data_IF_049828341999
#
_entry.id   IF_049828341999
#
_cell.length_a   1.000
_cell.length_b   1.000
_cell.length_c   1.000
_cell.angle_alpha   90.00
_cell.angle_beta   90.00
_cell.angle_gamma   90.00
#
_symmetry.space_group_name_H-M   'P 1'
#
loop_
_entity.id
_entity.type
_entity.pdbx_description
1 polymer ?
#
# COMPACT_ATOMS: atom_id res chain seq x y z
N UNK A 1 4.48 20.19 4.30
CA UNK A 1 3.12 19.98 4.60
C UNK A 1 2.80 19.00 3.09
N UNK A 2 2.91 17.56 3.45
CA UNK A 2 2.28 16.52 2.07
C UNK A 2 0.86 16.53 1.81
N UNK A 3 0.57 16.64 0.79
CA UNK A 3 -0.26 16.57 -0.11
C UNK A 3 -1.32 15.16 -0.73
N UNK A 4 -2.29 14.74 0.02
CA UNK A 4 -2.37 13.38 -0.44
C UNK A 4 -3.75 13.16 -0.74
N UNK A 5 -4.04 12.62 -2.62
CA UNK A 5 -4.89 13.32 -3.41
C UNK A 5 -6.69 12.24 -2.29
N UNK A 6 -5.98 11.59 -2.48
CA UNK A 6 -7.13 10.22 -1.78
C UNK A 6 -7.64 10.38 -0.14
N UNK A 7 -8.61 9.86 -0.19
CA UNK A 7 -8.64 9.96 1.63
C UNK A 7 -7.53 9.11 2.83
N UNK A 8 -7.71 9.20 3.97
CA UNK A 8 -7.03 8.08 4.61
C UNK A 8 -7.09 6.70 4.60
N UNK A 9 -8.59 6.43 4.69
CA UNK A 9 -9.35 4.96 4.37
C UNK A 9 -8.83 3.81 2.69
N UNK A 10 -8.52 4.60 2.21
CA UNK A 10 -7.94 4.60 0.58
C UNK A 10 -6.71 2.95 1.20
N UNK A 11 -7.38 1.91 0.38
CA UNK A 11 -6.23 0.31 1.28
C UNK A 11 -5.69 0.35 0.49
N UNK A 12 -4.57 0.01 0.89
CA UNK A 12 -2.65 0.07 -0.18
C UNK A 12 -2.33 -1.31 -0.67
N UNK A 13 -3.10 -2.39 0.07
CA UNK A 13 -2.53 -3.72 -0.21
C UNK A 13 -0.95 -4.11 -0.01
N UNK A 14 -0.40 -3.36 1.02
CA UNK A 14 1.20 -3.74 0.91
C UNK A 14 1.93 -4.84 1.37
N UNK A 15 2.93 -5.25 0.70
CA UNK A 15 3.51 -6.73 1.48
C UNK A 15 5.02 -5.97 1.60
N UNK A 16 5.79 -6.81 2.65
CA UNK A 16 6.98 -6.23 3.06
C UNK A 16 8.31 -6.79 1.75
N UNK A 17 9.34 -6.52 1.85
CA UNK A 17 10.04 -6.88 0.60
C UNK A 17 10.53 -8.68 0.70
N UNK A 18 10.84 -8.21 1.87
CA UNK A 18 11.23 -9.55 2.24
C UNK A 18 10.11 -10.96 1.97
N UNK A 19 9.20 -10.41 2.39
CA UNK A 19 7.84 -11.47 2.33
C UNK A 19 7.83 -12.13 0.75
N UNK A 20 7.74 -10.93 -0.31
CA UNK A 20 7.65 -11.08 -1.60
C UNK A 20 8.61 -11.46 -2.25
N UNK A 21 10.23 -11.49 -1.51
CA UNK A 21 11.16 -12.21 -1.82
C UNK A 21 10.88 -13.85 -1.77
N UNK A 22 10.59 -14.02 -0.78
CA UNK A 22 10.09 -15.81 -0.05
C UNK A 22 9.30 -16.11 -1.06
N UNK A 23 8.33 -15.65 -1.13
CA UNK A 23 7.05 -16.11 -2.03
C UNK A 23 7.36 -16.52 -3.46
N UNK A 24 8.38 -15.51 -3.56
CA UNK A 24 8.57 -15.54 -5.30
C UNK A 24 9.37 -16.99 -5.52
N UNK A 25 10.04 -17.29 -4.27
CA UNK A 25 11.43 -18.44 -4.11
C UNK A 25 10.51 -19.85 -4.26
N UNK A 26 9.47 -19.54 -3.39
CA UNK A 26 8.03 -20.60 -2.81
C UNK A 26 7.56 -20.95 -3.92
N UNK A 27 7.07 -20.37 -5.03
CA UNK A 27 6.79 -20.94 -5.79
C UNK A 27 7.91 -20.88 -7.56
N UNK A 28 9.02 -20.47 -7.30
CA UNK A 28 9.84 -20.68 -8.27
C UNK A 28 10.34 -22.42 -7.95
N UNK A 29 10.12 -23.00 -6.85
CA UNK A 29 11.08 -24.19 -6.26
C UNK A 29 9.32 -24.83 -6.76
N UNK A 30 8.70 -24.64 -7.36
CA UNK A 30 7.24 -25.56 -7.29
C UNK A 30 6.45 -25.69 -9.20
N UNK A 31 6.45 -27.05 -9.23
CA UNK A 31 6.12 -26.96 -10.92
C UNK A 31 4.46 -27.27 -10.92
N UNK A 32 3.60 -27.11 -9.92
CA UNK A 32 2.13 -26.63 -9.45
C UNK A 32 1.88 -25.47 -9.85
N UNK A 33 2.87 -24.17 -9.54
CA UNK A 33 2.67 -23.06 -9.84
C UNK A 33 2.59 -22.82 -10.91
N UNK A 34 3.62 -23.81 -11.93
CA UNK A 34 3.76 -22.78 -13.17
C UNK A 34 2.76 -22.43 -14.45
N UNK A 35 2.48 -21.25 -14.80
CA UNK A 35 1.93 -20.52 -15.68
C UNK A 35 0.07 -19.93 -14.43
N UNK A 36 -0.18 -19.65 -13.09
CA UNK A 36 -0.74 -19.80 -12.00
C UNK A 36 -0.60 -18.07 -12.18
N UNK A 37 -1.47 -17.27 -11.58
CA UNK A 37 -1.01 -15.57 -11.63
C UNK A 37 -1.96 -15.71 -10.19
N UNK A 38 -0.76 -15.02 -9.14
CA UNK A 38 -0.87 -14.87 -7.42
C UNK A 38 -0.98 -13.33 -7.25
N UNK A 39 -1.67 -13.05 -6.70
CA UNK A 39 -1.80 -11.53 -6.15
C UNK A 39 -1.32 -11.78 -4.46
N UNK A 40 -0.15 -11.06 -4.34
CA UNK A 40 0.45 -10.84 -2.73
C UNK A 40 0.45 -10.16 -2.00
N UNK A 41 -0.15 -9.88 -0.92
CA UNK A 41 -0.48 -8.95 0.39
C UNK A 41 -0.23 -9.26 1.39
N UNK A 42 0.29 -8.68 2.84
CA UNK A 42 0.82 -8.73 3.66
C UNK A 42 -0.73 -8.76 4.15
N UNK A 43 -1.05 -9.10 5.52
CA UNK A 43 -1.73 -9.40 6.72
C UNK A 43 -2.56 -8.07 7.44
N UNK A 44 -1.67 -6.30 7.15
CA UNK A 44 -1.66 -5.71 7.83
C UNK A 44 -2.64 -4.97 7.59
N UNK A 45 -3.70 -4.88 6.76
CA UNK A 45 -4.97 -4.31 6.08
C UNK A 45 -3.96 -2.56 6.05
N UNK A 46 -3.57 -2.59 5.35
CA UNK A 46 -3.08 -0.89 5.18
C UNK A 46 -3.66 -0.09 4.98
N UNK A 47 -3.66 0.98 5.17
CA UNK A 47 -4.50 2.17 4.50
C UNK A 47 -3.18 3.23 3.99
N UNK A 48 -3.81 4.09 2.97
CA UNK A 48 -2.82 4.82 3.19
C UNK A 48 -3.01 6.00 4.43
N UNK A 49 -3.37 6.50 5.11
CA UNK A 49 -3.28 7.11 6.57
C UNK A 49 -2.22 6.65 7.31
N UNK A 50 -2.09 5.10 7.27
CA UNK A 50 -1.32 4.26 8.01
C UNK A 50 0.15 4.76 7.61
N UNK A 51 0.29 4.12 6.02
CA UNK A 51 1.63 4.56 5.41
C UNK A 51 2.26 5.92 5.46
N UNK A 52 1.28 6.86 5.69
CA UNK A 52 1.50 8.34 5.67
C UNK A 52 1.57 9.09 7.60
N UNK A 53 1.40 8.33 8.10
CA UNK A 53 1.23 8.38 9.87
C UNK A 53 2.85 7.98 9.71
N UNK A 54 3.35 6.90 9.49
CA UNK A 54 4.61 6.26 9.55
C UNK A 54 5.54 7.12 8.74
N UNK A 55 5.32 7.80 7.81
CA UNK A 55 6.13 8.72 6.88
C UNK A 55 6.27 10.00 7.56
N UNK A 56 5.29 10.18 7.90
CA UNK A 56 5.12 11.86 9.00
C UNK A 56 6.40 11.06 10.02
N UNK A 57 5.80 10.53 11.08
CA UNK A 57 6.91 10.20 12.03
C UNK A 57 8.41 9.89 11.99
N UNK A 58 8.28 8.74 10.84
CA UNK A 58 10.09 8.95 10.58
C UNK A 58 10.51 9.96 10.13
N UNK A 59 9.83 11.54 9.31
CA UNK A 59 10.89 12.34 8.79
C UNK A 59 9.91 13.66 9.30
N UNK A 60 9.72 13.49 10.58
CA UNK A 60 8.65 14.74 10.86
C UNK A 60 7.94 15.46 10.10
N UNK A 61 7.44 15.44 8.82
CA UNK A 61 6.39 16.18 8.05
C UNK A 61 5.53 16.24 8.32
N UNK A 62 4.84 17.14 8.45
CA UNK A 62 2.99 16.81 8.37
C UNK A 62 2.23 16.42 6.69
N UNK A 63 1.39 15.94 6.74
CA UNK A 63 0.62 15.43 5.71
C UNK A 63 -1.10 16.32 5.92
N UNK A 64 -1.87 16.04 4.94
CA UNK A 64 -3.52 16.05 5.01
C UNK A 64 -3.47 15.82 3.55
N UNK A 65 -5.50 15.41 3.85
CA UNK A 65 -6.23 14.54 2.57
C UNK A 65 -6.81 15.80 1.89
N UNK A 66 -6.63 15.57 0.37
CA UNK A 66 -7.64 16.42 -0.42
C UNK A 66 -8.84 15.92 -0.77
N UNK A 67 -9.55 14.96 -0.56
CA UNK A 67 -10.26 13.61 -0.90
C UNK A 67 -11.52 14.34 -1.28
N UNK A 68 -12.21 14.94 -0.52
CA UNK A 68 -13.29 15.65 -0.44
C UNK A 68 -13.17 17.08 -1.19
N UNK A 69 -12.13 18.09 -1.68
CA UNK A 69 -11.99 18.66 -1.96
C UNK A 69 -12.42 18.92 -3.42
N UNK A 70 -11.76 17.70 -4.08
CA UNK A 70 -11.42 17.30 -5.32
C UNK A 70 -12.37 17.00 -6.22
N UNK A 71 -13.04 15.43 -5.06
CA UNK A 71 -14.25 15.23 -5.96
C UNK A 71 -15.46 16.14 -6.18
N UNK A 72 -15.44 16.89 -5.35
CA UNK A 72 -16.07 18.26 -5.71
C UNK A 72 -16.67 19.13 -6.60
N UNK A 73 -15.08 18.98 -7.31
CA UNK A 73 -14.83 20.25 -7.99
C UNK A 73 -14.74 19.62 -9.66
N UNK A 74 -14.53 17.97 -9.42
CA UNK A 74 -14.64 16.96 -10.26
C UNK A 74 -15.94 16.19 -11.09
N UNK A 75 -16.92 16.71 -10.26
CA UNK A 75 -18.49 16.54 -10.72
C UNK A 75 -19.07 17.31 -10.95
#
# INVERSE_FOLDING_TARGET
MMKLLWNRDLKMNTVHVTDLCQAIWHLATREDTLAQVYNIVDKGDTTQGTISNLVSEIFNINHDYWGTALSTVCK
#
